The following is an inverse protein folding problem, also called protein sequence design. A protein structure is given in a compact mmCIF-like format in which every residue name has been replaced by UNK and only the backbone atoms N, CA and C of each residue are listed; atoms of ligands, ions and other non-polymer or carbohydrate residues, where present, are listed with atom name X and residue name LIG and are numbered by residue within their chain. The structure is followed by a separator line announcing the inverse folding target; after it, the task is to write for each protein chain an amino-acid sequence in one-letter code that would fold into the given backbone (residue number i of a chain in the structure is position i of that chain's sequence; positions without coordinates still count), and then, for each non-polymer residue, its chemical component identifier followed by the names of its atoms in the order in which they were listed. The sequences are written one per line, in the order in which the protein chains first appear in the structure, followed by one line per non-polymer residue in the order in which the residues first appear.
data_IF_001513109507
#
_entry.id   IF_001513109507
#
_cell.length_a   1.000
_cell.length_b   1.000
_cell.length_c   1.000
_cell.angle_alpha   90.00
_cell.angle_beta   90.00
_cell.angle_gamma   90.00
#
_symmetry.space_group_name_H-M   'P 1'
#
loop_
_entity.id
_entity.type
_entity.pdbx_description
1 polymer ?
#
# COMPACT_ATOMS: atom_id res chain seq x y z
N UNK A 1 -42.47 -3.12 -17.63
CA UNK A 1 -42.37 -4.44 -16.35
C UNK A 1 -41.04 -4.52 -16.16
N UNK A 2 -40.25 -4.62 -14.88
CA UNK A 2 -39.02 -3.97 -14.33
C UNK A 2 -38.45 -5.77 -14.49
N UNK A 3 -37.37 -5.42 -14.88
CA UNK A 3 -35.77 -6.53 -13.57
C UNK A 3 -34.53 -5.61 -13.17
N UNK A 4 -34.75 -4.48 -12.53
CA UNK A 4 -33.47 -3.63 -12.25
C UNK A 4 -33.35 -3.33 -10.72
N UNK A 5 -33.43 -4.80 -9.95
CA UNK A 5 -33.55 -4.79 -8.52
C UNK A 5 -32.59 -6.30 -7.94
N UNK A 6 -31.30 -6.82 -9.16
CA UNK A 6 -30.81 -8.03 -8.72
C UNK A 6 -29.57 -7.48 -8.05
N UNK A 7 -29.32 -6.21 -7.99
CA UNK A 7 -28.21 -5.56 -7.93
C UNK A 7 -27.63 -5.10 -6.43
N UNK A 8 -28.95 -4.60 -6.14
CA UNK A 8 -29.41 -3.97 -4.93
C UNK A 8 -29.67 -4.32 -3.35
N UNK A 9 -29.65 -5.54 -3.59
CA UNK A 9 -29.75 -6.61 -2.17
C UNK A 9 -28.69 -6.92 -1.42
N UNK A 10 -27.25 -6.44 -1.99
CA UNK A 10 -25.98 -6.89 -0.84
C UNK A 10 -25.27 -5.92 -0.56
N UNK A 11 -25.84 -4.57 -0.32
CA UNK A 11 -25.03 -3.67 0.21
C UNK A 11 -25.14 -3.31 1.69
N UNK A 12 -26.55 -3.85 2.08
CA UNK A 12 -27.29 -3.03 3.37
C UNK A 12 -27.13 -4.27 4.45
N UNK A 13 -26.65 -5.63 4.20
CA UNK A 13 -26.40 -6.30 5.55
C UNK A 13 -25.13 -7.28 5.66
N UNK A 14 -24.24 -6.12 5.46
CA UNK A 14 -22.88 -6.36 6.49
C UNK A 14 -22.69 -6.12 7.59
N UNK A 15 -22.78 -6.95 8.65
CA UNK A 15 -22.76 -7.57 10.12
C UNK A 15 -21.44 -6.78 10.15
N UNK A 16 -21.08 -5.47 10.96
CA UNK A 16 -20.53 -4.45 11.20
C UNK A 16 -19.31 -5.17 12.02
N UNK A 17 -19.34 -6.06 12.52
CA UNK A 17 -18.08 -7.09 13.30
C UNK A 17 -17.86 -8.17 11.73
N UNK A 18 -18.11 -8.34 10.60
CA UNK A 18 -17.90 -9.32 9.80
C UNK A 18 -17.22 -8.11 8.55
N UNK A 19 -17.25 -7.00 9.09
CA UNK A 19 -16.93 -6.16 7.64
C UNK A 19 -15.28 -5.25 8.59
N UNK A 20 -15.32 -5.30 10.12
CA UNK A 20 -14.22 -5.04 10.83
C UNK A 20 -12.94 -5.77 10.48
N UNK A 21 -13.77 -7.12 10.74
CA UNK A 21 -12.60 -8.50 10.69
C UNK A 21 -12.54 -8.54 9.06
N UNK A 22 -12.98 -8.24 8.32
CA UNK A 22 -12.84 -8.42 6.83
C UNK A 22 -11.58 -7.32 6.18
N UNK A 23 -11.65 -6.19 6.72
CA UNK A 23 -10.73 -5.22 7.12
C UNK A 23 -9.28 -5.28 7.92
N UNK A 24 -9.48 -5.96 9.09
CA UNK A 24 -8.35 -6.23 9.64
C UNK A 24 -7.54 -7.31 9.00
N UNK A 25 -8.35 -7.91 8.42
CA UNK A 25 -7.52 -9.16 7.45
C UNK A 25 -7.36 -9.07 6.54
N UNK A 26 -8.19 -7.83 5.51
CA UNK A 26 -7.21 -7.53 4.35
C UNK A 26 -6.06 -6.31 4.91
N UNK A 27 -5.78 -5.47 5.97
CA UNK A 27 -4.94 -4.87 6.09
C UNK A 27 -3.39 -5.53 6.29
N UNK A 28 -3.77 -6.98 7.35
CA UNK A 28 -2.30 -7.69 7.35
C UNK A 28 -2.18 -7.96 6.41
N UNK A 29 -3.64 -8.55 5.24
CA UNK A 29 -2.78 -9.55 4.24
C UNK A 29 -1.86 -8.43 3.04
N UNK A 30 -2.60 -6.98 3.05
CA UNK A 30 -1.21 -5.81 2.60
C UNK A 30 -0.05 -5.64 3.10
N UNK A 31 -0.03 -5.72 3.89
CA UNK A 31 1.29 -5.62 4.93
C UNK A 31 2.38 -6.66 4.24
N UNK A 32 1.54 -7.85 4.47
CA UNK A 32 2.70 -8.79 3.94
C UNK A 32 2.92 -8.75 3.02
N UNK A 33 1.99 -8.80 1.91
CA UNK A 33 2.48 -8.34 0.49
C UNK A 33 3.20 -7.08 -0.29
N UNK A 34 3.14 -6.00 0.56
CA UNK A 34 4.06 -5.18 0.45
C UNK A 34 5.36 -5.18 1.24
N UNK A 35 5.64 -5.44 2.10
CA UNK A 35 7.02 -6.03 2.95
C UNK A 35 7.79 -7.21 1.87
N UNK A 36 7.19 -7.87 1.42
CA UNK A 36 7.47 -8.48 0.10
C UNK A 36 8.05 -7.56 -1.23
N UNK A 37 6.80 -7.00 -1.46
CA UNK A 37 7.43 -6.06 -2.78
C UNK A 37 8.20 -4.84 -2.62
N UNK A 38 8.39 -4.45 -1.90
CA UNK A 38 9.05 -3.11 -1.60
C UNK A 38 10.36 -3.41 -1.00
N UNK A 39 10.37 -4.68 -0.18
CA UNK A 39 11.83 -5.76 -0.37
C UNK A 39 12.23 -5.91 -1.25
N UNK A 40 11.66 -6.25 -2.43
CA UNK A 40 12.51 -6.32 -3.76
C UNK A 40 13.14 -4.89 -4.22
N UNK A 41 12.11 -4.03 -4.33
CA UNK A 41 12.16 -2.69 -5.04
C UNK A 41 13.74 -1.98 -3.74
N UNK A 42 13.40 -1.92 -2.42
CA UNK A 42 14.26 -1.22 -2.12
C UNK A 42 15.60 -1.96 -1.80
N UNK A 43 16.04 -3.29 -1.81
CA UNK A 43 16.73 -4.19 -1.51
C UNK A 43 17.93 -3.70 -2.84
N UNK A 44 17.07 -3.91 -4.14
CA UNK A 44 17.43 -4.32 -5.70
C UNK A 44 18.48 -2.76 -5.92
N UNK A 45 17.86 -1.91 -5.27
CA UNK A 45 18.53 -0.21 -5.37
C UNK A 45 20.04 -0.57 -4.72
N UNK A 46 20.11 -1.11 -3.54
CA UNK A 46 21.12 -1.22 -2.18
C UNK A 46 22.25 -2.47 -3.60
N UNK A 47 22.00 -3.51 -4.17
CA UNK A 47 22.73 -4.00 -4.65
C UNK A 47 23.35 -3.48 -5.99
N UNK A 48 22.78 -2.89 -6.93
CA UNK A 48 23.10 -2.33 -8.40
C UNK A 48 24.08 -1.19 -7.89
N UNK A 49 24.54 -0.51 -7.38
CA UNK A 49 25.37 0.75 -6.65
C UNK A 49 25.87 0.79 -5.77
N UNK A 50 26.63 -0.07 -5.49
CA UNK A 50 27.66 0.21 -3.73
C UNK A 50 28.11 1.12 -3.21
N UNK A 51 28.03 1.71 -4.03
CA UNK A 51 28.50 3.61 -3.20
C UNK A 51 27.29 5.14 -3.23
N UNK A 52 26.24 4.41 -3.27
CA UNK A 52 25.30 5.48 -3.05
C UNK A 52 23.69 4.62 -3.24
N UNK A 53 23.49 4.37 -2.40
CA UNK A 53 22.28 3.74 -1.86
C UNK A 53 20.83 4.98 -2.38
N UNK A 54 20.65 4.67 -3.84
CA UNK A 54 19.68 5.71 -4.34
C UNK A 54 18.35 5.62 -3.53
N UNK A 55 17.71 6.26 -2.34
CA UNK A 55 16.51 6.78 -1.74
C UNK A 55 15.54 6.42 -2.99
N UNK A 56 14.59 5.75 -2.46
CA UNK A 56 13.18 5.30 -3.26
C UNK A 56 12.39 6.77 -3.70
N UNK A 57 12.12 6.96 -4.79
CA UNK A 57 11.56 8.10 -5.42
C UNK A 57 9.77 7.70 -5.78
N UNK A 58 9.25 8.69 -6.24
CA UNK A 58 7.53 8.67 -5.58
C UNK A 58 7.52 7.63 -6.69
N UNK A 59 8.14 7.96 -7.74
CA UNK A 59 7.64 5.96 -8.89
C UNK A 59 7.61 5.06 -8.70
N UNK A 60 9.10 4.69 -7.69
CA UNK A 60 8.58 3.69 -6.57
C UNK A 60 7.86 3.17 -5.98
N UNK A 61 7.21 4.02 -5.31
CA UNK A 61 5.66 4.19 -4.42
C UNK A 61 4.47 3.95 -5.51
N UNK A 62 4.20 4.31 -6.28
CA UNK A 62 3.94 4.30 -7.68
C UNK A 62 3.92 3.15 -7.82
N UNK A 63 4.40 2.06 -8.43
CA UNK A 63 5.30 0.96 -9.15
C UNK A 63 4.36 -0.31 -7.57
N UNK A 64 5.03 0.14 -6.73
CA UNK A 64 4.83 -0.60 -5.33
C UNK A 64 2.84 -0.65 -5.23
N UNK A 65 2.90 0.35 -5.62
CA UNK A 65 1.01 0.17 -5.39
C UNK A 65 0.16 -0.26 -6.00
N UNK A 66 0.55 -0.31 -7.57
CA UNK A 66 0.40 -1.40 -8.57
C UNK A 66 0.42 -2.33 -8.71
N UNK A 67 1.43 -2.85 -8.03
CA UNK A 67 1.91 -4.26 -7.97
C UNK A 67 1.28 -5.12 -6.27
N UNK A 68 0.76 -4.43 -5.46
CA UNK A 68 0.38 -4.71 -4.69
C UNK A 68 -1.33 -4.90 -4.84
N UNK A 69 -1.66 -3.53 -5.57
CA UNK A 69 -3.12 -3.90 -5.04
C UNK A 69 -3.69 -4.45 -6.62
N UNK A 70 -2.46 -5.17 -8.07
CA UNK A 70 -2.74 -6.24 -8.67
C UNK A 70 -2.73 -7.40 -7.88
N UNK A 71 -2.10 -7.22 -6.97
CA UNK A 71 -1.56 -8.37 -6.85
C UNK A 71 -3.08 -9.86 -7.30
N UNK A 72 -2.77 -10.67 -7.51
CA UNK A 72 -4.24 -11.64 -7.83
C UNK A 72 -4.89 -12.67 -6.19
N UNK A 73 -3.40 -12.77 -6.06
CA UNK A 73 -3.57 -13.36 -4.47
C UNK A 73 -4.90 -12.17 -3.39
N UNK A 74 -4.57 -11.03 -3.54
CA UNK A 74 -5.09 -9.79 -2.61
C UNK A 74 -6.68 -9.95 -3.45
N UNK A 75 -6.40 -10.04 -4.58
CA UNK A 75 -8.02 -9.63 -5.82
C UNK A 75 -8.82 -10.97 -5.22
N UNK A 76 -8.33 -11.95 -4.86
CA UNK A 76 -9.06 -13.13 -5.11
C UNK A 76 -9.73 -13.59 -3.70
N UNK A 77 -8.95 -13.02 -2.56
CA UNK A 77 -9.43 -13.21 -0.97
C UNK A 77 -10.35 -11.98 -0.07
N UNK A 78 -10.05 -10.62 -1.41
CA UNK A 78 -10.93 -9.27 -0.55
C UNK A 78 -11.74 -8.99 -1.66
N UNK A 79 -12.73 -8.69 -1.36
CA UNK A 79 -13.84 -8.15 -2.33
C UNK A 79 -13.46 -6.49 -2.62
N UNK A 80 -14.16 -6.12 -3.91
CA UNK A 80 -13.68 -4.58 -4.22
C UNK A 80 -14.20 -4.15 -3.07
N UNK A 81 -15.67 -3.76 -2.18
CA UNK A 81 -15.43 -3.12 -1.06
C UNK A 81 -14.72 -2.85 -0.15
N UNK A 82 -14.16 -3.92 0.31
CA UNK A 82 -13.07 -4.01 1.22
C UNK A 82 -11.75 -3.68 0.87
N UNK A 83 -11.77 -3.43 -0.61
CA UNK A 83 -10.31 -3.17 -1.15
C UNK A 83 -10.52 -1.63 -1.43
N UNK A 84 -11.40 -1.32 -1.73
CA UNK A 84 -11.56 0.31 -1.83
C UNK A 84 -11.83 1.10 -0.62
N UNK A 85 -11.56 0.46 0.37
CA UNK A 85 -11.14 1.03 1.92
C UNK A 85 -10.09 1.86 1.74
N UNK A 86 -9.16 1.54 1.07
CA UNK A 86 -7.57 1.32 1.49
C UNK A 86 -7.22 2.35 -0.09
N UNK A 87 -6.47 3.91 0.68
CA UNK A 87 -6.33 4.85 -0.49
C UNK A 87 -5.32 4.40 -1.12
N UNK A 88 -5.52 4.31 -2.49
CA UNK A 88 -4.34 4.17 -3.79
C UNK A 88 -3.75 5.27 -3.56
N UNK A 89 -2.45 5.31 -4.49
CA UNK A 89 -1.16 5.92 -4.70
C UNK A 89 -2.50 7.35 -5.37
N UNK A 90 -2.50 7.14 -6.47
CA UNK A 90 -3.21 7.98 -7.56
C UNK A 90 -4.58 8.47 -6.80
N UNK A 91 -5.18 8.10 -6.26
CA UNK A 91 -6.40 8.95 -5.26
C UNK A 91 -5.69 9.85 -4.10
N UNK A 92 -4.82 9.70 -4.02
CA UNK A 92 -4.13 10.68 -2.65
C UNK A 92 -3.44 11.87 -3.48
N UNK A 93 -3.23 12.51 -2.44
CA UNK A 93 -2.38 14.19 -2.68
C UNK A 93 -1.21 13.79 -3.17
N UNK A 94 -0.71 12.68 -3.76
CA UNK A 94 0.55 12.64 -3.61
C UNK A 94 1.09 12.27 -5.60
N UNK A 95 -0.33 12.18 -6.15
CA UNK A 95 -0.60 11.73 -7.03
C UNK A 95 -0.18 13.02 -8.27
N UNK A 96 0.43 13.78 -7.58
CA UNK A 96 0.58 15.39 -8.40
C UNK A 96 2.58 15.07 -8.37
N UNK A 97 2.93 14.81 -7.51
CA UNK A 97 4.24 14.38 -6.96
C UNK A 97 5.04 14.39 -8.50
N UNK A 98 6.29 15.40 -8.64
CA UNK A 98 7.74 14.73 -9.03
C UNK A 98 7.53 13.40 -8.89
N UNK A 99 7.55 12.46 -10.05
CA UNK A 99 8.06 11.28 -9.80
C UNK A 99 9.23 10.22 -9.73
N UNK A 100 10.39 11.40 -9.97
CA UNK A 100 11.65 11.42 -10.29
C UNK A 100 12.55 11.74 -8.46
N UNK A 101 11.13 12.77 -8.24
CA UNK A 101 11.83 13.28 -6.62
C UNK A 101 12.18 11.84 -5.43
N UNK A 102 13.41 12.12 -4.85
CA UNK A 102 12.90 11.03 -3.52
C UNK A 102 11.58 11.46 -2.54
N UNK A 103 11.72 10.53 -2.19
CA UNK A 103 9.99 10.30 -1.01
C UNK A 103 10.44 11.10 0.23
N UNK A 104 9.73 12.33 0.11
CA UNK A 104 9.54 12.73 1.50
C UNK A 104 8.82 11.86 2.66
N UNK A 105 9.51 11.59 3.37
CA UNK A 105 8.89 10.64 4.63
C UNK A 105 8.72 11.30 5.40
N UNK A 106 8.29 12.54 5.75
CA UNK A 106 8.24 13.71 6.86
C UNK A 106 6.96 13.85 6.64
N UNK A 107 6.27 13.59 5.46
CA UNK A 107 4.66 14.04 5.54
C UNK A 107 3.93 13.15 6.37
N UNK A 108 2.79 14.11 6.67
CA UNK A 108 2.00 14.51 7.69
C UNK A 108 0.29 14.62 6.84
N UNK A 109 0.56 14.02 5.70
CA UNK A 109 -1.03 14.47 4.93
C UNK A 109 -2.17 13.60 5.95
N UNK A 110 -3.38 14.19 5.90
CA UNK A 110 -4.44 13.37 6.27
C UNK A 110 -4.89 12.18 5.31
N UNK A 111 -4.52 12.27 4.20
CA UNK A 111 -4.82 11.60 2.98
C UNK A 111 -3.98 10.29 2.11
N UNK A 112 -3.11 10.09 3.16
CA UNK A 112 -1.64 9.54 2.68
C UNK A 112 -1.95 7.78 2.50
N UNK A 113 -1.30 7.33 0.69
CA UNK A 113 -2.05 6.32 0.58
C UNK A 113 -1.39 5.39 1.46
N UNK A 114 -1.79 3.85 1.50
CA UNK A 114 -1.27 2.62 2.10
C UNK A 114 -0.47 2.39 1.99
N UNK A 115 0.35 2.30 0.67
CA UNK A 115 1.96 1.66 0.51
C UNK A 115 2.49 2.94 0.81
N UNK A 116 2.39 4.48 0.50
CA UNK A 116 3.29 5.56 1.80
C UNK A 116 3.61 4.47 3.27
N UNK A 117 2.40 4.27 3.96
CA UNK A 117 2.39 4.49 5.44
C UNK A 117 3.16 2.90 5.69
N UNK A 118 2.80 2.36 5.07
CA UNK A 118 3.49 0.87 5.36
C UNK A 118 5.06 0.64 4.76
N UNK A 119 5.60 1.25 3.67
CA UNK A 119 6.65 1.52 3.41
C UNK A 119 7.54 2.71 4.30
N UNK A 120 7.07 3.36 4.76
CA UNK A 120 7.56 4.38 5.55
C UNK A 120 7.73 3.80 6.72
N UNK A 121 6.75 3.04 7.49
CA UNK A 121 7.32 1.96 8.69
C UNK A 121 8.82 1.04 7.96
N UNK A 122 8.36 0.02 7.31
CA UNK A 122 9.55 -0.62 6.61
C UNK A 122 10.62 0.08 6.99
N UNK A 123 11.07 1.45 6.61
CA UNK A 123 12.28 2.28 6.67
C UNK A 123 12.64 2.62 7.18
N UNK A 124 11.64 3.00 8.24
CA UNK A 124 11.74 3.32 9.75
C UNK A 124 12.49 2.18 10.87
N UNK A 125 11.85 1.00 10.46
CA UNK A 125 12.45 -0.23 11.47
C UNK A 125 13.74 -0.27 10.82
N UNK A 126 14.06 -0.14 9.43
CA UNK A 126 15.37 -0.71 9.03
C UNK A 126 16.28 0.40 9.75
N UNK A 127 16.29 1.59 9.91
CA UNK A 127 16.84 2.41 10.32
C UNK A 127 17.09 2.37 12.02
N UNK A 128 15.91 1.61 12.29
CA UNK A 128 16.21 1.60 14.19
C UNK A 128 17.55 0.60 14.53
N UNK A 129 17.08 -0.73 13.68
CA UNK A 129 18.18 -1.93 13.65
C UNK A 129 19.36 -1.46 13.25
N UNK A 130 19.42 -0.79 12.28
CA UNK A 130 21.31 -0.16 12.27
C UNK A 130 21.77 0.33 13.33
N UNK A 131 20.99 1.55 13.72
CA UNK A 131 21.39 2.45 14.99
C UNK A 131 21.86 1.56 16.51
N UNK A 132 21.26 0.35 16.23
CA UNK A 132 21.38 -0.55 17.24
C UNK A 132 22.16 -1.88 16.82
N UNK A 133 23.12 -1.44 16.08
CA UNK A 133 24.22 -2.65 15.87
C UNK A 133 25.41 -2.04 15.79
N UNK A 134 25.69 -0.61 15.44
CA UNK A 134 26.80 0.30 15.62
C UNK A 134 26.82 0.52 17.94
#
# INVERSE_FOLDING_TARGET
MNNDSALDMDVHDINPVALERALRSASLDLQQIIATVAGRHLNSGRRRYSSSAQLPTWRTLLTIDEQVFENRGFLARHNETIRSTFIRFEDSRLSGMDLDEPVDWRRDDDNLPAVYLLVRALVQADATNAATQD
#
